data_IF_277007202373
#
_entry.id   IF_277007202373
#
_cell.length_a   1.000
_cell.length_b   1.000
_cell.length_c   1.000
_cell.angle_alpha   90.00
_cell.angle_beta   90.00
_cell.angle_gamma   90.00
#
_symmetry.space_group_name_H-M   'P 1'
#
loop_
_entity.id
_entity.type
_entity.pdbx_description
1 polymer ?
#
# COMPACT_ATOMS: atom_id res chain seq x y z
N UNK A 1 -60.12 31.61 10.65
CA UNK A 1 -59.54 32.86 9.72
C UNK A 1 -57.98 32.31 9.34
N UNK A 2 -57.95 32.31 8.28
CA UNK A 2 -56.49 32.08 7.33
C UNK A 2 -55.77 33.12 6.97
N UNK A 3 -54.54 33.38 7.17
CA UNK A 3 -53.97 34.06 6.08
C UNK A 3 -53.46 33.40 4.70
N UNK A 4 -54.00 34.29 4.09
CA UNK A 4 -53.50 33.65 2.49
C UNK A 4 -52.50 34.52 1.84
N UNK A 5 -51.94 35.94 2.52
CA UNK A 5 -50.70 36.42 1.68
C UNK A 5 -50.60 37.30 3.29
N UNK A 6 -49.13 37.36 2.93
CA UNK A 6 -48.46 38.02 3.84
C UNK A 6 -47.52 39.47 3.52
N UNK A 7 -47.29 40.59 3.13
CA UNK A 7 -45.74 41.19 3.29
C UNK A 7 -45.49 42.52 4.38
N UNK A 8 -44.06 41.87 4.56
CA UNK A 8 -44.03 42.78 5.57
C UNK A 8 -42.84 43.89 4.69
N UNK A 9 -42.91 45.22 5.06
CA UNK A 9 -41.90 46.11 4.83
C UNK A 9 -41.24 46.81 6.24
N UNK A 10 -40.00 46.73 5.88
CA UNK A 10 -39.60 47.63 7.33
C UNK A 10 -38.87 49.05 6.94
N UNK A 11 -39.02 50.07 7.81
CA UNK A 11 -38.94 51.42 8.00
C UNK A 11 -37.62 51.48 8.75
N UNK A 12 -37.23 52.99 8.91
CA UNK A 12 -36.11 53.58 9.75
C UNK A 12 -36.60 53.29 10.54
N UNK A 13 -35.77 52.92 12.11
CA UNK A 13 -35.84 53.09 13.47
C UNK A 13 -36.68 51.53 14.37
N UNK A 14 -37.27 50.66 13.31
CA UNK A 14 -37.62 49.52 14.04
C UNK A 14 -38.88 49.52 13.68
N UNK A 15 -39.43 50.41 13.28
CA UNK A 15 -41.18 50.52 12.20
C UNK A 15 -41.12 49.71 11.29
N UNK A 16 -42.31 49.11 11.03
CA UNK A 16 -42.29 47.51 10.35
C UNK A 16 -44.01 47.98 10.40
N UNK A 17 -44.19 47.79 8.11
CA UNK A 17 -45.52 47.74 7.98
C UNK A 17 -45.74 46.07 7.42
N UNK A 18 -46.91 45.82 7.89
CA UNK A 18 -47.52 44.64 7.31
C UNK A 18 -48.39 44.85 7.00
N UNK A 19 -48.63 44.26 5.75
CA UNK A 19 -49.79 43.96 5.03
C UNK A 19 -50.55 42.26 4.47
N UNK A 20 -51.80 42.20 4.91
CA UNK A 20 -51.39 40.94 4.53
C UNK A 20 -53.71 40.89 4.10
N UNK A 21 -53.65 39.67 3.64
CA UNK A 21 -54.97 39.32 3.03
C UNK A 21 -55.72 38.12 3.75
N UNK A 22 -56.41 38.33 4.67
CA UNK A 22 -57.00 37.20 5.55
C UNK A 22 -58.61 36.86 5.22
N UNK A 23 -58.55 35.70 5.49
CA UNK A 23 -59.39 35.10 4.99
C UNK A 23 -60.84 34.73 6.24
N UNK A 24 -61.68 34.76 6.03
CA UNK A 24 -62.79 34.49 6.77
C UNK A 24 -63.76 34.12 6.65
N UNK A 25 -64.60 33.35 6.89
CA UNK A 25 -66.14 32.91 6.30
C UNK A 25 -66.26 32.78 4.75
N UNK A 26 -64.81 32.06 4.03
CA UNK A 26 -65.30 32.97 2.43
C UNK A 26 -65.30 34.35 1.76
N UNK A 27 -64.75 35.22 2.82
CA UNK A 27 -64.26 36.15 2.08
C UNK A 27 -62.90 37.02 2.74
N UNK A 28 -62.36 37.72 1.80
CA UNK A 28 -61.03 37.88 2.05
C UNK A 28 -60.76 39.72 2.31
N UNK A 29 -60.14 39.81 3.13
CA UNK A 29 -59.95 41.16 3.80
C UNK A 29 -58.71 41.95 4.17
N UNK A 30 -58.41 42.78 3.17
CA UNK A 30 -57.14 43.40 3.34
C UNK A 30 -56.93 44.24 4.36
N UNK A 31 -55.99 43.35 5.02
CA UNK A 31 -55.84 43.97 6.54
C UNK A 31 -53.73 44.70 6.24
N UNK A 32 -53.93 45.59 7.15
CA UNK A 32 -52.33 46.71 7.09
C UNK A 32 -52.18 47.32 8.59
N UNK A 33 -51.13 46.48 8.94
CA UNK A 33 -50.61 47.28 10.15
C UNK A 33 -49.41 47.75 10.41
N UNK A 34 -49.74 49.07 11.09
CA UNK A 34 -47.87 49.58 11.36
C UNK A 34 -47.57 49.52 12.81
N UNK A 35 -46.24 48.88 12.40
CA UNK A 35 -45.55 48.22 13.90
C UNK A 35 -44.58 49.53 14.41
N UNK A 36 -44.43 49.90 15.99
CA UNK A 36 -43.31 50.16 16.21
C UNK A 36 -42.74 49.90 17.75
N UNK A 37 -41.77 49.69 18.13
CA UNK A 37 -41.47 48.62 19.40
C UNK A 37 -41.69 47.83 19.56
N UNK A 38 -42.34 46.73 18.79
CA UNK A 38 -42.89 45.48 18.59
C UNK A 38 -44.57 45.23 19.10
N UNK A 39 -45.08 46.48 19.15
CA UNK A 39 -46.62 46.68 19.05
C UNK A 39 -47.06 47.20 18.32
N UNK A 40 -48.24 46.94 17.79
CA UNK A 40 -49.21 47.80 16.76
C UNK A 40 -49.87 49.86 16.92
N UNK A 41 -48.51 50.20 16.19
CA UNK A 41 -49.08 51.27 16.72
C UNK A 41 -50.24 52.31 15.48
N UNK A 42 -50.63 51.70 14.36
CA UNK A 42 -51.84 52.36 13.90
C UNK A 42 -52.12 50.63 12.92
N UNK A 43 -53.64 50.53 12.70
CA UNK A 43 -53.78 49.41 11.67
C UNK A 43 -54.97 49.99 10.79
N UNK A 44 -55.44 49.50 9.51
CA UNK A 44 -56.75 49.65 9.09
C UNK A 44 -57.43 47.92 8.39
N UNK A 45 -58.19 47.92 8.38
CA UNK A 45 -58.64 46.75 8.03
C UNK A 45 -60.14 46.64 6.91
N UNK A 46 -60.49 46.17 5.79
CA UNK A 46 -61.61 46.36 4.95
C UNK A 46 -62.84 45.89 5.45
N UNK A 47 -62.88 45.31 6.82
CA UNK A 47 -64.08 44.96 7.54
C UNK A 47 -65.38 46.30 8.02
N UNK A 48 -65.81 45.77 8.29
CA UNK A 48 -66.87 46.46 8.93
C UNK A 48 -66.74 47.16 10.05
N UNK A 49 -66.01 46.62 10.72
CA UNK A 49 -65.05 47.04 12.31
C UNK A 49 -64.42 47.54 12.04
N UNK A 50 -63.39 47.51 11.11
CA UNK A 50 -61.89 47.74 10.81
C UNK A 50 -61.57 49.14 11.12
N UNK A 51 -62.28 50.16 11.42
CA UNK A 51 -62.24 51.61 11.70
C UNK A 51 -63.34 51.96 12.84
N UNK A 52 -63.19 51.07 13.97
CA UNK A 52 -64.19 51.35 15.03
C UNK A 52 -63.23 52.18 16.27
N UNK A 53 -62.90 52.93 16.87
CA UNK A 53 -62.36 53.27 18.18
C UNK A 53 -62.43 52.27 19.04
N UNK A 54 -62.91 51.22 19.09
CA UNK A 54 -62.32 50.13 20.43
C UNK A 54 -61.37 49.27 19.70
N UNK A 55 -60.44 49.59 19.28
CA UNK A 55 -59.50 48.20 19.18
C UNK A 55 -59.74 47.57 17.52
N UNK A 56 -58.04 46.62 17.61
CA UNK A 56 -57.60 46.40 16.60
C UNK A 56 -58.85 44.92 16.18
N UNK A 57 -59.38 45.02 15.18
CA UNK A 57 -60.66 43.96 14.80
C UNK A 57 -59.74 42.59 14.68
N UNK A 58 -60.62 41.39 15.08
CA UNK A 58 -60.32 40.03 14.54
C UNK A 58 -59.57 39.81 13.41
N UNK A 59 -59.72 40.39 12.17
CA UNK A 59 -58.31 40.06 11.03
C UNK A 59 -57.27 40.69 11.09
N UNK A 60 -57.20 41.71 12.25
CA UNK A 60 -55.68 42.44 12.66
C UNK A 60 -55.28 41.37 13.10
N UNK A 61 -56.16 41.17 14.20
CA UNK A 61 -55.11 40.25 15.36
C UNK A 61 -54.58 38.91 15.06
N UNK A 62 -55.57 38.45 14.09
CA UNK A 62 -55.00 37.39 13.10
C UNK A 62 -53.58 37.74 12.31
N UNK A 63 -53.97 38.80 11.74
CA UNK A 63 -52.69 39.06 10.90
C UNK A 63 -50.77 39.18 11.38
N UNK A 64 -51.61 40.15 13.24
CA UNK A 64 -50.71 40.13 14.18
C UNK A 64 -50.24 38.96 14.93
N UNK A 65 -50.89 38.51 14.87
CA UNK A 65 -50.25 36.77 15.91
C UNK A 65 -49.22 36.31 14.68
N UNK A 66 -50.08 35.95 13.71
CA UNK A 66 -49.19 35.22 12.58
C UNK A 66 -47.81 35.97 12.18
N UNK A 67 -47.50 37.51 12.01
CA UNK A 67 -46.66 37.87 12.15
C UNK A 67 -45.76 37.77 13.01
N UNK A 68 -45.96 37.52 14.27
CA UNK A 68 -45.02 37.33 15.65
C UNK A 68 -44.55 35.88 15.15
N UNK A 69 -45.64 35.13 15.07
CA UNK A 69 -44.84 33.60 14.61
C UNK A 69 -43.47 33.16 13.71
N UNK A 70 -44.00 34.03 12.45
CA UNK A 70 -43.22 33.75 11.57
C UNK A 70 -41.89 34.70 12.13
N UNK A 71 -41.77 35.69 13.03
CA UNK A 71 -40.86 36.19 13.11
C UNK A 71 -39.79 35.63 14.02
N UNK A 72 -40.78 35.04 14.98
CA UNK A 72 -39.75 33.91 16.17
C UNK A 72 -39.29 32.71 15.18
N UNK A 73 -40.16 32.09 14.31
CA UNK A 73 -39.31 31.36 13.47
C UNK A 73 -38.15 31.46 12.74
N UNK A 74 -38.17 32.96 12.30
CA UNK A 74 -37.06 33.76 11.56
C UNK A 74 -35.53 33.82 12.76
N UNK A 75 -35.89 34.23 13.87
CA UNK A 75 -35.37 34.14 14.73
C UNK A 75 -34.44 33.01 15.28
N UNK A 76 -34.48 31.69 15.07
CA UNK A 76 -34.42 30.31 15.71
C UNK A 76 -32.88 30.59 14.63
N UNK A 77 -31.92 29.75 15.70
CA UNK A 77 -30.52 29.52 14.92
C UNK A 77 -30.57 28.78 13.67
N UNK A 78 -29.68 28.83 12.55
CA UNK A 78 -29.60 27.93 11.55
C UNK A 78 -29.29 26.89 12.25
N UNK A 79 -29.94 25.75 11.63
CA UNK A 79 -29.56 24.18 12.24
C UNK A 79 -28.09 23.43 11.45
N UNK A 80 -26.68 23.41 12.08
CA UNK A 80 -26.16 23.07 11.25
C UNK A 80 -26.11 21.35 11.22
N UNK A 81 -25.63 21.30 9.76
CA UNK A 81 -25.69 19.58 9.46
C UNK A 81 -24.25 19.04 10.14
N UNK A 82 -24.50 17.94 10.84
CA UNK A 82 -24.01 17.32 11.59
C UNK A 82 -22.89 16.50 11.16
N UNK A 83 -21.77 15.96 11.53
CA UNK A 83 -20.93 15.55 10.84
C UNK A 83 -21.20 13.57 10.20
N UNK A 84 -22.19 13.41 11.35
CA UNK A 84 -22.51 12.17 10.26
C UNK A 84 -23.84 12.29 9.47
N UNK A 85 -24.34 13.47 9.47
CA UNK A 85 -25.43 13.54 8.28
C UNK A 85 -24.55 13.70 7.28
N UNK A 86 -23.48 14.91 6.92
CA UNK A 86 -22.53 15.05 6.24
C UNK A 86 -21.92 13.32 5.54
N UNK A 87 -21.21 13.00 6.18
CA UNK A 87 -20.88 11.36 6.25
C UNK A 87 -21.93 10.88 5.56
N UNK A 88 -23.52 10.65 5.87
CA UNK A 88 -24.21 9.86 5.21
C UNK A 88 -24.78 10.32 3.65
N UNK A 89 -24.67 11.71 3.45
CA UNK A 89 -24.77 12.68 2.27
C UNK A 89 -24.19 12.21 1.19
N UNK A 90 -22.71 12.20 1.41
CA UNK A 90 -21.27 12.19 1.04
C UNK A 90 -21.09 10.39 0.61
N UNK A 91 -21.95 9.48 1.37
CA UNK A 91 -21.62 8.02 0.70
C UNK A 91 -22.97 7.42 0.24
N UNK A 92 -23.83 7.99 0.13
CA UNK A 92 -25.48 7.52 -0.70
C UNK A 92 -24.87 8.68 -1.93
N UNK A 93 -24.45 10.10 -2.00
CA UNK A 93 -24.30 10.23 -3.03
C UNK A 93 -23.14 9.56 -4.11
N UNK A 94 -22.29 9.25 -3.65
CA UNK A 94 -20.87 8.49 -4.20
C UNK A 94 -21.89 6.91 -4.78
N UNK A 95 -22.60 6.68 -3.74
CA UNK A 95 -23.75 5.51 -4.42
C UNK A 95 -24.04 5.69 -5.78
N UNK A 96 -25.04 6.66 -5.87
CA UNK A 96 -25.87 6.84 -6.57
C UNK A 96 -24.95 7.15 -7.93
N UNK A 97 -23.50 7.91 -8.19
CA UNK A 97 -23.17 8.22 -8.92
C UNK A 97 -22.60 7.39 -8.90
N UNK A 98 -21.78 6.15 -8.16
CA UNK A 98 -21.58 5.09 -8.70
C UNK A 98 -22.64 3.98 -9.62
N UNK A 99 -23.53 4.21 -9.25
CA UNK A 99 -24.86 3.08 -10.11
C UNK A 99 -25.15 4.13 -11.31
N UNK A 100 -25.14 5.44 -11.62
CA UNK A 100 -25.09 6.23 -12.58
C UNK A 100 -23.75 5.79 -14.23
N UNK A 101 -22.58 5.35 -13.35
CA UNK A 101 -21.12 5.18 -14.03
C UNK A 101 -21.27 4.34 -14.29
N UNK A 102 -22.10 2.96 -13.57
CA UNK A 102 -21.44 1.34 -14.13
C UNK A 102 -23.14 0.95 -14.90
N UNK A 103 -23.82 1.95 -15.34
CA UNK A 103 -24.85 1.93 -16.34
C UNK A 103 -24.30 2.57 -17.56
N UNK A 104 -23.11 3.85 -17.73
CA UNK A 104 -22.56 4.65 -18.73
C UNK A 104 -21.59 3.90 -18.72
N UNK A 105 -20.29 3.05 -18.26
CA UNK A 105 -19.28 2.95 -18.78
C UNK A 105 -18.59 1.75 -18.43
N UNK A 106 -18.19 1.00 -19.94
CA UNK A 106 -17.62 0.13 -19.54
C UNK A 106 -16.10 0.52 -18.65
N UNK A 107 -15.63 -0.42 -17.58
CA UNK A 107 -14.95 0.14 -17.21
C UNK A 107 -13.22 -0.01 -17.97
N UNK A 108 -12.84 1.21 -17.89
CA UNK A 108 -11.86 1.40 -19.25
C UNK A 108 -10.75 1.66 -18.65
N UNK A 109 -10.66 2.24 -17.43
CA UNK A 109 -9.25 3.33 -16.97
C UNK A 109 -8.09 2.15 -16.24
N UNK A 110 -7.28 2.46 -16.90
CA UNK A 110 -5.86 1.43 -16.34
C UNK A 110 -5.06 1.99 -15.25
N UNK A 111 -4.59 1.51 -13.80
CA UNK A 111 -3.87 2.15 -13.21
C UNK A 111 -2.38 1.00 -13.86
N UNK A 112 -1.21 1.27 -14.04
CA UNK A 112 0.07 0.96 -14.16
C UNK A 112 1.02 1.33 -13.10
N UNK A 113 1.33 -0.04 -12.75
CA UNK A 113 2.36 0.48 -11.62
C UNK A 113 4.03 0.35 -12.18
N UNK A 114 4.90 1.48 -11.84
CA UNK A 114 6.67 1.32 -12.13
C UNK A 114 7.29 0.97 -10.56
N UNK A 115 7.85 0.06 -11.00
CA UNK A 115 8.51 -0.10 -9.77
C UNK A 115 10.13 0.15 -9.71
N UNK A 116 10.44 0.76 -8.66
CA UNK A 116 11.40 1.76 -8.79
C UNK A 116 12.17 0.76 -7.56
N UNK A 117 13.46 0.23 -7.80
CA UNK A 117 14.54 -0.09 -7.08
C UNK A 117 15.78 0.69 -6.86
N UNK A 118 15.43 1.11 -5.81
CA UNK A 118 16.46 1.72 -5.27
C UNK A 118 17.26 0.97 -3.62
N UNK A 119 18.12 0.03 -4.00
CA UNK A 119 19.15 -0.43 -3.25
C UNK A 119 18.80 -1.67 -2.36
N UNK A 120 17.91 -1.60 -1.11
CA UNK A 120 16.85 -2.46 -0.41
C UNK A 120 15.35 -2.48 -0.68
N UNK A 121 15.14 -1.04 -0.70
CA UNK A 121 14.52 0.13 -1.51
C UNK A 121 13.15 -0.37 -2.37
N UNK A 122 11.81 -0.41 -2.05
CA UNK A 122 11.76 -0.60 -3.70
C UNK A 122 10.14 0.21 -3.14
N UNK A 123 9.85 0.86 -4.11
CA UNK A 123 8.64 2.05 -4.16
C UNK A 123 7.79 1.59 -5.71
N UNK A 124 6.67 2.06 -5.30
CA UNK A 124 6.07 1.73 -6.66
C UNK A 124 5.35 3.59 -6.92
N UNK A 125 5.40 4.14 -8.24
CA UNK A 125 5.18 5.07 -9.09
C UNK A 125 3.32 4.06 -9.72
N UNK A 126 2.54 4.87 -9.47
CA UNK A 126 1.66 4.71 -10.88
C UNK A 126 1.59 5.81 -11.95
N UNK A 127 0.89 5.11 -13.07
CA UNK A 127 0.22 6.03 -13.87
C UNK A 127 -1.18 5.95 -14.20
N UNK A 128 -2.30 6.60 -14.58
CA UNK A 128 -3.46 5.95 -15.44
C UNK A 128 -3.74 6.79 -16.72
N UNK A 129 -4.54 6.06 -16.94
CA UNK A 129 -4.86 5.72 -18.53
C UNK A 129 -5.64 4.92 -19.10
N UNK A 130 -6.45 5.21 -20.33
CA UNK A 130 -7.00 4.32 -21.15
C UNK A 130 -5.97 3.76 -22.36
N UNK A 131 -5.75 4.82 -23.48
CA UNK A 131 -4.90 4.23 -24.47
C UNK A 131 -3.33 4.97 -24.28
N UNK A 132 -3.68 6.45 -23.66
CA UNK A 132 -2.65 7.37 -23.11
C UNK A 132 -2.58 7.28 -21.41
N UNK A 133 -1.12 7.17 -20.68
CA UNK A 133 -0.86 7.21 -19.42
C UNK A 133 -0.24 8.28 -18.89
N UNK A 134 -0.60 9.01 -18.23
CA UNK A 134 -0.67 10.10 -17.40
C UNK A 134 -0.15 9.96 -15.78
N UNK A 135 1.16 10.24 -15.30
CA UNK A 135 1.74 9.53 -13.94
C UNK A 135 0.98 10.06 -12.61
N UNK A 136 0.90 9.61 -11.60
CA UNK A 136 0.11 10.15 -10.99
C UNK A 136 1.17 10.36 -9.67
N UNK A 137 1.64 12.08 -9.74
CA UNK A 137 1.86 12.84 -9.24
C UNK A 137 1.96 13.31 -7.76
N UNK A 138 0.46 12.84 -7.24
CA UNK A 138 0.51 12.74 -5.63
C UNK A 138 -0.77 11.68 -5.73
N UNK A 139 0.10 10.82 -4.97
CA UNK A 139 -0.67 9.15 -4.46
C UNK A 139 -1.73 10.02 -3.08
N UNK A 140 -1.58 10.68 -2.38
CA UNK A 140 -2.52 11.33 -1.75
C UNK A 140 -3.83 11.90 -2.19
N UNK A 141 -3.88 12.65 -2.89
CA UNK A 141 -4.76 13.36 -4.03
C UNK A 141 -5.35 12.49 -4.44
N UNK A 142 -4.51 11.51 -4.91
CA UNK A 142 -5.45 10.41 -6.59
C UNK A 142 -6.44 9.24 -5.13
N UNK A 143 -5.78 8.86 -3.91
CA UNK A 143 -6.51 8.46 -3.13
C UNK A 143 -8.21 9.48 -2.45
N UNK A 144 -7.55 10.36 -2.61
CA UNK A 144 -8.81 11.33 -1.69
C UNK A 144 -9.92 11.40 -3.14
N UNK A 145 -9.25 11.69 -4.22
CA UNK A 145 -10.40 11.49 -5.38
C UNK A 145 -10.77 10.27 -5.43
N UNK A 146 -10.31 8.92 -5.36
CA UNK A 146 -11.10 7.58 -5.40
C UNK A 146 -12.03 7.98 -4.40
N UNK A 147 -12.13 8.17 -3.10
CA UNK A 147 -12.61 8.01 -1.71
C UNK A 147 -13.44 9.06 -1.98
N UNK A 148 -14.03 10.30 -2.58
CA UNK A 148 -14.45 10.89 -3.16
C UNK A 148 -15.19 11.31 -4.03
N UNK A 149 -14.69 10.17 -5.26
CA UNK A 149 -15.62 10.01 -6.38
C UNK A 149 -15.29 11.00 -7.13
N UNK A 150 -14.72 12.14 -7.16
CA UNK A 150 -13.72 13.41 -7.59
C UNK A 150 -13.74 13.42 -9.23
N UNK A 151 -14.40 14.30 -9.89
CA UNK A 151 -13.81 14.33 -11.52
C UNK A 151 -12.14 14.56 -11.26
N UNK A 152 -11.87 14.23 -11.97
CA UNK A 152 -10.38 14.80 -12.36
C UNK A 152 -9.60 14.71 -13.42
N UNK A 153 -9.09 15.67 -14.20
CA UNK A 153 -8.73 15.97 -15.75
C UNK A 153 -6.97 15.62 -15.43
N UNK A 154 -6.31 14.55 -16.09
CA UNK A 154 -5.34 14.35 -16.89
C UNK A 154 -4.60 15.02 -18.11
N UNK A 155 -5.03 15.76 -18.04
CA UNK A 155 -4.46 17.00 -19.26
C UNK A 155 -5.53 16.66 -20.63
N UNK A 156 -5.33 16.78 -21.79
CA UNK A 156 -6.62 16.97 -22.63
C UNK A 156 -7.15 15.48 -22.84
N UNK A 157 -6.59 14.76 -22.84
CA UNK A 157 -7.21 13.30 -23.62
C UNK A 157 -7.75 12.33 -22.25
N UNK A 158 -7.80 12.83 -21.07
CA UNK A 158 -8.02 12.06 -20.03
C UNK A 158 -8.83 12.95 -18.56
N UNK A 159 -10.01 12.56 -18.69
CA UNK A 159 -11.02 13.15 -17.64
C UNK A 159 -12.19 12.04 -16.79
N UNK A 160 -12.09 11.64 -16.05
CA UNK A 160 -13.11 10.74 -15.18
C UNK A 160 -13.48 11.07 -13.37
N UNK A 161 -14.47 10.38 -13.49
CA UNK A 161 -14.85 10.54 -11.95
C UNK A 161 -14.17 9.36 -11.41
N UNK A 162 -13.47 9.22 -10.69
CA UNK A 162 -12.37 8.38 -9.41
C UNK A 162 -13.51 7.64 -8.64
N UNK A 163 -14.13 6.12 -9.41
CA UNK A 163 -14.97 5.57 -8.96
C UNK A 163 -14.39 4.17 -9.07
N UNK A 164 -14.20 3.21 -7.78
CA UNK A 164 -13.87 2.10 -8.40
C UNK A 164 -13.99 1.23 -9.19
N UNK A 165 -15.48 1.68 -9.57
CA UNK A 165 -15.98 0.83 -11.18
C UNK A 165 -15.33 1.73 -12.22
N UNK A 166 -14.44 2.58 -12.54
CA UNK A 166 -13.55 3.28 -13.58
C UNK A 166 -12.70 2.31 -13.67
N UNK A 167 -12.01 2.00 -13.11
CA UNK A 167 -11.20 0.90 -13.00
C UNK A 167 -11.32 -0.38 -13.60
N UNK A 168 -10.29 -0.70 -14.35
CA UNK A 168 -10.04 -2.59 -14.96
C UNK A 168 -10.12 -3.36 -13.73
N UNK A 169 -10.86 -4.59 -14.19
CA UNK A 169 -11.05 -5.75 -12.41
C UNK A 169 -9.24 -5.80 -12.46
N UNK A 170 -8.40 -5.77 -13.38
CA UNK A 170 -7.03 -5.70 -13.35
C UNK A 170 -6.41 -4.46 -12.07
N UNK A 171 -6.99 -3.61 -12.22
CA UNK A 171 -6.29 -2.55 -11.52
C UNK A 171 -7.04 -2.26 -10.81
N UNK A 172 -7.86 -3.04 -10.08
CA UNK A 172 -8.84 -2.41 -8.75
C UNK A 172 -7.92 -3.12 -7.93
N UNK A 173 -7.44 -4.15 -7.55
CA UNK A 173 -6.50 -4.60 -6.86
C UNK A 173 -5.08 -3.65 -6.63
N UNK A 174 -4.45 -3.20 -7.80
CA UNK A 174 -3.76 -2.21 -7.87
C UNK A 174 -4.10 -1.10 -7.01
N UNK A 175 -5.07 -0.87 -7.56
CA UNK A 175 -5.82 0.36 -6.68
C UNK A 175 -5.92 0.00 -4.96
N UNK A 176 -6.49 -1.01 -4.88
CA UNK A 176 -6.69 -1.42 -3.50
C UNK A 176 -5.52 -1.14 -2.74
N UNK A 177 -4.34 -2.36 -3.06
CA UNK A 177 -2.61 -1.79 -2.74
C UNK A 177 -2.61 -0.20 -2.36
N UNK A 178 -2.12 0.24 -3.10
CA UNK A 178 -2.36 1.92 -2.99
C UNK A 178 -3.07 2.45 -1.97
N UNK A 179 -4.77 2.27 -2.19
CA UNK A 179 -5.18 3.00 -1.27
C UNK A 179 -5.25 2.48 0.11
N UNK A 180 -5.04 1.51 0.38
CA UNK A 180 -4.33 0.74 1.93
C UNK A 180 -2.72 1.72 2.39
N UNK A 181 -1.92 1.40 1.73
CA UNK A 181 -0.35 1.92 1.74
C UNK A 181 -0.39 3.12 1.70
N UNK A 182 -0.87 4.29 1.01
CA UNK A 182 -0.82 5.77 1.56
C UNK A 182 -1.43 6.15 2.40
N UNK A 183 -0.65 6.07 3.68
CA UNK A 183 -1.17 7.15 4.99
C UNK A 183 -1.35 8.61 5.08
N UNK A 184 -1.99 9.11 6.11
CA UNK A 184 -2.41 10.45 6.01
C UNK A 184 -0.98 11.73 6.17
N UNK A 185 -0.21 11.12 5.12
CA UNK A 185 0.92 11.97 5.29
C UNK A 185 1.12 13.12 4.45
N UNK A 186 2.41 14.13 4.22
CA UNK A 186 2.18 14.82 2.56
C UNK A 186 2.25 14.90 1.34
N UNK A 187 1.59 15.59 0.10
CA UNK A 187 1.77 14.72 -1.03
C UNK A 187 3.29 13.81 -1.26
N UNK A 188 2.60 12.63 -1.76
CA UNK A 188 3.59 11.21 -1.85
C UNK A 188 3.47 11.26 -3.14
N UNK A 189 4.73 11.02 -3.71
CA UNK A 189 5.07 10.28 -5.41
C UNK A 189 4.87 8.71 -5.66
N UNK A 190 5.50 8.41 -4.74
CA UNK A 190 5.62 6.87 -4.49
C UNK A 190 5.62 6.04 -3.14
N UNK A 191 4.41 5.11 -3.26
CA UNK A 191 4.25 4.30 -2.27
C UNK A 191 5.71 3.48 -1.90
N UNK A 192 6.42 3.27 -0.63
CA UNK A 192 7.35 2.55 -0.12
C UNK A 192 6.22 1.16 0.56
N UNK A 193 6.91 -0.05 -0.17
CA UNK A 193 6.38 -1.17 -0.37
C UNK A 193 7.25 -1.65 0.89
N UNK A 194 6.86 -2.41 2.15
CA UNK A 194 7.30 -2.94 3.25
C UNK A 194 7.46 -4.53 2.72
N UNK A 195 7.81 -5.14 3.69
CA UNK A 195 7.87 -6.69 3.28
C UNK A 195 6.53 -7.72 2.42
N UNK A 196 5.22 -6.97 3.55
CA UNK A 196 4.36 -7.64 3.14
C UNK A 196 3.59 -7.45 1.90
N UNK A 197 3.45 -5.94 1.91
CA UNK A 197 2.88 -5.47 0.59
C UNK A 197 4.23 -5.31 -0.87
N UNK A 198 5.02 -5.72 -0.95
CA UNK A 198 6.01 -6.15 -1.96
C UNK A 198 5.20 -7.32 -2.04
N UNK A 199 4.96 -8.66 -1.25
CA UNK A 199 4.41 -9.63 -2.15
C UNK A 199 3.16 -9.69 -2.10
N UNK A 200 2.20 -8.98 -1.60
CA UNK A 200 0.96 -8.58 -2.42
C UNK A 200 1.11 -8.09 -3.74
N UNK A 201 1.82 -6.95 -4.30
CA UNK A 201 2.20 -6.33 -5.25
C UNK A 201 2.45 -7.69 -6.08
N UNK A 202 3.29 -8.00 -6.27
CA UNK A 202 3.84 -9.36 -7.03
C UNK A 202 2.91 -10.37 -6.77
N UNK A 203 1.65 -10.57 -6.50
CA UNK A 203 0.96 -11.64 -6.26
C UNK A 203 0.14 -11.15 -7.32
N UNK A 204 -0.27 -9.60 -7.33
CA UNK A 204 -1.03 -8.64 -8.22
C UNK A 204 -0.66 -8.92 -9.75
N UNK A 205 0.27 -8.66 -9.65
CA UNK A 205 0.80 -8.61 -10.97
C UNK A 205 2.01 -9.84 -11.57
N UNK A 206 1.45 -11.34 -10.67
CA UNK A 206 2.53 -12.45 -11.32
C UNK A 206 1.65 -12.85 -13.32
N UNK A 207 3.07 -13.42 -13.89
CA UNK A 207 2.15 -13.41 -15.20
C UNK A 207 2.16 -12.00 -15.89
N UNK A 208 2.39 -11.02 -15.25
CA UNK A 208 2.56 -9.61 -16.02
C UNK A 208 3.59 -9.18 -16.64
N UNK A 209 3.78 -7.97 -16.93
CA UNK A 209 5.02 -7.01 -17.60
C UNK A 209 4.66 -5.82 -16.97
N UNK A 210 5.95 -5.73 -16.00
CA UNK A 210 6.06 -4.61 -15.62
C UNK A 210 7.17 -3.90 -15.72
N UNK A 211 6.83 -2.25 -15.86
CA UNK A 211 7.48 -1.53 -15.97
C UNK A 211 8.40 -1.11 -14.48
N UNK A 212 9.78 -1.41 -14.62
CA UNK A 212 10.83 -0.77 -13.57
C UNK A 212 11.59 0.04 -13.98
N UNK A 213 11.89 0.97 -13.01
CA UNK A 213 13.32 1.50 -12.68
C UNK A 213 14.62 1.37 -11.79
N UNK A 214 15.52 0.63 -12.66
CA UNK A 214 16.79 0.07 -12.37
C UNK A 214 17.27 1.23 -11.41
N UNK A 215 18.30 1.08 -10.51
CA UNK A 215 19.50 1.56 -9.50
C UNK A 215 20.27 2.32 -11.07
N UNK A 216 20.06 3.80 -11.06
CA UNK A 216 20.51 4.73 -11.88
C UNK A 216 19.45 5.56 -13.08
N UNK A 217 18.30 4.99 -12.72
CA UNK A 217 17.39 5.78 -13.36
C UNK A 217 16.51 5.20 -14.63
N UNK A 218 17.64 4.13 -15.58
CA UNK A 218 16.99 3.27 -16.61
C UNK A 218 15.48 2.74 -16.52
N UNK A 219 14.49 3.10 -17.13
CA UNK A 219 13.27 2.24 -17.41
C UNK A 219 13.46 0.90 -18.24
N UNK A 220 13.05 -0.02 -17.68
CA UNK A 220 12.98 -1.38 -18.06
C UNK A 220 11.54 -2.40 -17.95
N UNK A 221 11.17 -2.98 -18.93
CA UNK A 221 9.99 -3.57 -18.80
C UNK A 221 10.42 -4.61 -18.38
N UNK A 222 9.53 -5.38 -17.65
CA UNK A 222 10.16 -7.42 -17.38
C UNK A 222 9.22 -7.66 -16.87
N UNK A 223 9.16 -9.15 -17.45
CA UNK A 223 8.69 -9.98 -17.35
C UNK A 223 8.12 -10.38 -16.05
N UNK A 224 7.33 -10.65 -14.75
CA UNK A 224 7.00 -11.32 -13.59
C UNK A 224 6.89 -12.99 -13.62
N UNK A 225 8.09 -13.55 -13.49
CA UNK A 225 8.19 -15.19 -13.52
C UNK A 225 7.95 -15.60 -11.84
N UNK A 226 7.24 -16.68 -11.96
CA UNK A 226 6.94 -17.77 -10.27
C UNK A 226 7.66 -18.58 -10.62
N UNK A 227 9.02 -18.51 -11.02
CA UNK A 227 10.04 -19.23 -10.97
C UNK A 227 10.99 -19.44 -10.12
N UNK A 228 12.14 -20.78 -9.86
CA UNK A 228 13.24 -20.71 -9.20
C UNK A 228 14.28 -20.20 -10.31
N UNK A 229 15.24 -19.10 -9.97
CA UNK A 229 16.14 -18.85 -10.86
C UNK A 229 17.67 -19.53 -10.27
N UNK A 230 18.52 -20.42 -11.12
CA UNK A 230 19.27 -21.04 -10.37
C UNK A 230 21.02 -19.81 -11.13
N UNK A 231 21.57 -19.79 -9.82
CA UNK A 231 22.78 -18.64 -9.54
C UNK A 231 23.81 -19.49 -10.01
N UNK A 232 24.19 -18.71 -10.76
CA UNK A 232 26.25 -19.15 -11.03
C UNK A 232 26.99 -18.44 -10.78
N UNK A 233 27.91 -19.10 -9.59
CA UNK A 233 28.97 -19.43 -8.63
C UNK A 233 30.00 -19.45 -9.15
N UNK A 234 31.54 -18.63 -9.35
CA UNK A 234 32.76 -18.88 -9.85
C UNK A 234 33.54 -18.72 -8.41
N UNK A 235 33.79 -19.81 -8.25
CA UNK A 235 34.78 -20.37 -6.76
C UNK A 235 36.77 -20.42 -7.52
N UNK A 236 37.30 -19.45 -7.29
CA UNK A 236 38.18 -19.31 -7.54
C UNK A 236 39.82 -19.13 -6.13
N UNK A 237 40.91 -19.81 -6.33
CA UNK A 237 42.00 -19.52 -5.04
C UNK A 237 42.19 -17.92 -5.32
N UNK A 238 42.72 -17.32 -3.96
CA UNK A 238 42.77 -15.94 -4.00
C UNK A 238 43.74 -15.87 -2.60
N UNK A 239 44.44 -14.99 -2.88
CA UNK A 239 45.80 -15.14 -2.24
C UNK A 239 46.74 -16.10 -1.95
N UNK A 240 47.07 -16.28 -0.68
CA UNK A 240 47.88 -17.18 -0.50
C UNK A 240 46.81 -18.90 -0.27
N UNK A 241 46.23 -18.76 -0.05
CA UNK A 241 45.49 -19.88 0.54
C UNK A 241 44.03 -19.86 0.60
N UNK A 242 43.52 -18.78 -0.14
CA UNK A 242 41.70 -18.38 0.15
C UNK A 242 41.58 -18.75 -0.89
N UNK A 243 39.60 -18.70 -0.94
CA UNK A 243 39.14 -18.81 -1.69
C UNK A 243 38.14 -17.61 -2.12
N UNK A 244 37.79 -17.10 -3.10
CA UNK A 244 37.35 -15.92 -3.54
C UNK A 244 35.44 -16.89 -4.54
N UNK A 245 34.40 -16.46 -3.97
CA UNK A 245 33.50 -17.26 -4.74
C UNK A 245 32.51 -15.76 -5.27
N UNK A 246 32.54 -15.43 -6.32
CA UNK A 246 31.73 -14.68 -6.98
C UNK A 246 30.43 -15.03 -7.77
N UNK A 247 29.24 -14.31 -7.56
CA UNK A 247 27.93 -14.22 -8.14
C UNK A 247 28.49 -14.01 -9.69
N UNK A 248 28.05 -14.76 -10.92
CA UNK A 248 28.37 -14.57 -12.39
C UNK A 248 26.97 -14.00 -12.73
N UNK A 249 25.92 -14.28 -11.98
CA UNK A 249 24.69 -13.84 -12.18
C UNK A 249 23.95 -15.11 -11.98
N UNK A 250 22.56 -15.19 -12.35
CA UNK A 250 21.29 -16.15 -12.34
C UNK A 250 20.59 -16.34 -13.70
N UNK A 251 19.81 -17.49 -14.29
CA UNK A 251 19.59 -18.44 -15.41
C UNK A 251 18.18 -19.10 -14.99
N UNK A 252 16.90 -18.67 -15.83
CA UNK A 252 15.94 -19.70 -15.60
C UNK A 252 16.53 -21.07 -14.89
N UNK A 253 15.92 -22.05 -14.59
CA UNK A 253 16.17 -23.36 -14.18
C UNK A 253 16.29 -24.52 -15.71
N UNK A 254 15.04 -23.95 -16.45
CA UNK A 254 15.05 -24.86 -17.33
C UNK A 254 15.22 -23.60 -18.69
N UNK A 255 16.18 -24.74 -19.37
CA UNK A 255 16.31 -23.29 -20.96
C UNK A 255 17.78 -23.49 -21.21
N UNK A 256 18.51 -23.87 -20.45
CA UNK A 256 19.80 -23.52 -20.51
C UNK A 256 20.64 -22.60 -21.36
N UNK A 257 19.91 -21.02 -20.76
CA UNK A 257 19.96 -20.17 -21.14
C UNK A 257 21.68 -19.84 -19.95
N UNK A 258 22.16 -18.60 -21.00
CA UNK A 258 23.47 -18.20 -20.30
C UNK A 258 23.21 -17.42 -18.79
N UNK A 259 23.93 -17.72 -17.35
CA UNK A 259 24.15 -16.50 -16.45
C UNK A 259 23.84 -15.31 -17.04
N UNK A 260 22.69 -14.18 -16.11
CA UNK A 260 22.53 -13.07 -16.15
C UNK A 260 22.83 -12.02 -15.00
N UNK A 261 23.60 -11.35 -15.16
CA UNK A 261 24.20 -10.10 -13.72
C UNK A 261 22.52 -9.74 -12.91
N UNK A 262 22.60 -9.47 -12.00
CA UNK A 262 21.85 -9.61 -10.94
C UNK A 262 21.67 -8.50 -10.94
N UNK A 263 20.36 -7.35 -11.30
CA UNK A 263 20.54 -5.89 -11.15
C UNK A 263 19.56 -5.88 -9.88
N UNK A 264 19.41 -6.71 -8.86
CA UNK A 264 18.73 -6.67 -7.27
C UNK A 264 18.10 -7.57 -6.63
N UNK A 265 18.50 -7.69 -5.95
CA UNK A 265 17.68 -8.56 -4.74
C UNK A 265 16.70 -8.00 -3.66
N UNK A 266 16.03 -8.69 -3.08
CA UNK A 266 14.99 -7.60 -2.35
C UNK A 266 13.79 -9.07 -1.67
N UNK A 267 13.86 -9.06 -0.80
CA UNK A 267 13.18 -9.81 0.16
C UNK A 267 11.51 -9.62 0.71
N UNK A 268 10.22 -10.01 0.54
CA UNK A 268 9.55 -10.10 0.76
C UNK A 268 9.45 -10.69 2.34
N UNK A 269 8.09 -10.74 2.70
CA UNK A 269 7.55 -11.29 3.79
C UNK A 269 7.80 -13.00 3.61
N UNK A 270 7.68 -13.47 2.92
CA UNK A 270 7.79 -15.17 2.61
C UNK A 270 8.47 -15.17 0.97
N UNK A 271 8.48 -14.57 -0.03
CA UNK A 271 9.10 -14.74 -0.85
C UNK A 271 10.46 -14.02 -1.18
N UNK A 272 11.63 -14.69 -1.93
CA UNK A 272 12.62 -13.49 -2.39
C UNK A 272 12.62 -13.24 -3.83
N UNK A 273 13.08 -11.86 -3.83
CA UNK A 273 12.14 -11.65 -5.60
C UNK A 273 14.26 -11.68 -5.91
N UNK A 274 14.91 -11.99 -7.19
CA UNK A 274 15.90 -11.41 -7.64
C UNK A 274 15.40 -10.81 -9.52
N UNK A 275 15.95 -9.99 -9.47
CA UNK A 275 15.97 -8.85 -11.37
C UNK A 275 16.90 -9.16 -11.84
N UNK A 276 16.61 -9.48 -13.32
CA UNK A 276 18.17 -9.95 -13.70
C UNK A 276 17.82 -10.14 -15.52
N UNK A 277 18.39 -9.14 -15.77
CA UNK A 277 18.31 -9.32 -17.58
C UNK A 277 16.44 -8.12 -17.70
N UNK A 278 15.78 -9.25 -18.15
CA UNK A 278 14.27 -8.74 -18.41
C UNK A 278 13.40 -9.27 -17.77
N UNK A 279 14.21 -10.23 -16.56
CA UNK A 279 12.69 -11.04 -15.69
C UNK A 279 12.93 -10.57 -14.29
N UNK A 280 12.12 -10.37 -13.65
CA UNK A 280 11.52 -10.46 -11.91
C UNK A 280 11.23 -11.63 -11.72
N UNK A 281 12.09 -12.89 -10.89
CA UNK A 281 11.74 -13.78 -10.47
C UNK A 281 11.14 -13.44 -9.14
N UNK A 282 9.98 -14.19 -8.89
CA UNK A 282 9.52 -14.74 -7.61
C UNK A 282 9.67 -15.95 -7.13
N UNK A 283 10.72 -16.54 -6.06
CA UNK A 283 11.29 -17.35 -6.07
C UNK A 283 10.14 -18.13 -4.64
N UNK A 284 10.37 -19.65 -5.03
CA UNK A 284 9.48 -20.45 -4.21
C UNK A 284 9.92 -20.29 -2.57
N UNK A 285 9.22 -20.87 -1.45
CA UNK A 285 9.33 -20.44 -0.11
C UNK A 285 10.62 -21.96 0.05
N UNK A 286 10.89 -22.51 -0.56
CA UNK A 286 11.66 -23.36 -0.14
C UNK A 286 13.30 -22.70 -0.23
N UNK A 287 13.38 -22.34 -2.08
CA UNK A 287 14.61 -21.40 -2.85
C UNK A 287 14.84 -19.98 -1.88
N UNK A 288 13.75 -19.64 -1.15
CA UNK A 288 13.59 -18.40 -0.48
C UNK A 288 14.48 -18.57 0.45
N UNK A 289 14.01 -19.74 1.67
CA UNK A 289 14.96 -20.44 2.58
C UNK A 289 16.11 -20.94 2.37
N UNK A 290 16.57 -21.31 1.54
CA UNK A 290 18.01 -21.39 1.20
C UNK A 290 18.81 -20.61 0.57
N UNK A 291 18.05 -20.04 -0.36
CA UNK A 291 18.94 -18.81 -0.88
C UNK A 291 18.95 -17.46 -0.64
N UNK A 292 18.00 -17.37 0.23
CA UNK A 292 17.42 -15.80 0.83
C UNK A 292 18.85 -15.21 1.34
N UNK A 293 19.45 -15.52 2.64
CA UNK A 293 20.66 -15.32 2.89
C UNK A 293 21.97 -15.07 2.05
N UNK A 294 22.11 -15.67 1.41
CA UNK A 294 23.26 -15.89 0.47
C UNK A 294 23.16 -15.15 -0.80
N UNK A 295 21.93 -14.83 -1.35
CA UNK A 295 21.48 -14.00 -2.56
C UNK A 295 21.27 -12.09 -1.67
N UNK A 296 20.67 -11.90 -0.51
CA UNK A 296 21.11 -10.59 0.12
C UNK A 296 22.22 -10.50 -0.10
N UNK A 297 23.19 -11.31 1.06
CA UNK A 297 24.71 -11.10 1.28
C UNK A 297 25.49 -10.65 -0.24
N UNK A 298 25.42 -11.24 -0.84
CA UNK A 298 26.23 -11.44 -2.42
C UNK A 298 25.67 -10.14 -3.16
N UNK A 299 24.34 -9.68 -3.17
CA UNK A 299 23.86 -8.53 -3.52
C UNK A 299 24.24 -7.24 -3.26
N UNK A 300 25.03 -6.93 -2.01
CA UNK A 300 24.72 -6.21 -1.00
C UNK A 300 26.38 -5.81 -1.00
N UNK A 301 27.56 -6.54 -1.73
CA UNK A 301 28.43 -6.13 -1.61
C UNK A 301 28.89 -5.86 -3.29
N UNK A 302 29.53 -4.77 -3.69
CA UNK A 302 29.58 -3.63 -4.87
C UNK A 302 30.50 -5.18 -5.96
N UNK A 303 31.41 -5.68 -5.27
CA UNK A 303 32.19 -6.64 -6.63
C UNK A 303 30.82 -7.73 -6.72
N UNK A 304 29.90 -8.55 -5.94
CA UNK A 304 29.20 -9.90 -6.04
C UNK A 304 29.71 -10.76 -5.21
N UNK A 305 31.03 -10.52 -4.62
CA UNK A 305 31.89 -11.18 -4.10
C UNK A 305 32.08 -11.60 -2.72
N UNK A 306 32.64 -12.37 -2.02
CA UNK A 306 32.81 -13.04 -0.80
C UNK A 306 34.36 -13.74 -0.66
N UNK A 307 35.40 -13.30 0.19
CA UNK A 307 36.26 -14.45 0.65
C UNK A 307 36.60 -15.25 1.98
N UNK A 308 36.98 -16.15 1.31
CA UNK A 308 37.10 -17.62 2.65
C UNK A 308 38.54 -17.18 2.92
N UNK A 309 38.71 -17.34 3.95
CA UNK A 309 40.03 -17.72 4.40
C UNK A 309 40.33 -18.92 4.75
N UNK A 310 41.17 -19.43 4.52
CA UNK A 310 42.34 -21.28 4.50
C UNK A 310 41.31 -21.58 5.62
N UNK A 311 41.18 -21.28 6.83
CA UNK A 311 40.69 -22.17 7.92
C UNK A 311 38.78 -22.18 7.93
N UNK A 312 38.24 -21.45 7.22
CA UNK A 312 36.92 -21.42 6.87
C UNK A 312 36.57 -22.16 5.65
N UNK A 313 37.20 -22.14 4.90
CA UNK A 313 37.04 -23.02 3.68
C UNK A 313 35.76 -23.90 3.81
N UNK A 314 36.41 -25.15 4.74
CA UNK A 314 35.28 -26.48 4.99
C UNK A 314 34.38 -26.16 5.77
N UNK A 315 34.21 -24.86 6.31
CA UNK A 315 33.07 -24.82 7.16
C UNK A 315 31.91 -24.09 6.09
N UNK A 316 32.59 -22.84 4.79
CA UNK A 316 31.65 -22.47 4.04
C UNK A 316 31.41 -23.80 3.34
N UNK A 317 32.31 -24.40 2.74
CA UNK A 317 31.92 -25.61 2.14
C UNK A 317 30.79 -26.48 2.61
N UNK A 318 30.29 -26.61 4.26
CA UNK A 318 29.39 -27.69 4.53
C UNK A 318 28.52 -27.09 4.80
N UNK A 319 28.45 -25.40 5.34
CA UNK A 319 27.16 -24.86 5.92
C UNK A 319 26.62 -23.66 4.84
N UNK A 320 27.28 -23.64 3.54
CA UNK A 320 26.90 -22.70 2.79
C UNK A 320 26.66 -23.10 1.34
N UNK A 321 27.95 -23.95 1.07
CA UNK A 321 28.13 -23.94 -0.67
C UNK A 321 27.08 -25.62 -0.69
N UNK A 322 27.12 -26.74 0.20
CA UNK A 322 26.22 -27.80 0.39
C UNK A 322 24.70 -27.53 0.34
N UNK A 323 24.27 -26.17 0.82
CA UNK A 323 23.40 -25.76 1.09
C UNK A 323 22.54 -25.16 -0.18
N UNK A 324 23.17 -24.38 -0.81
CA UNK A 324 22.34 -23.60 -2.39
C UNK A 324 22.38 -24.33 -2.97
N UNK A 325 23.42 -25.46 -3.49
CA UNK A 325 23.55 -26.98 -4.34
C UNK A 325 22.22 -26.66 -5.38
N UNK A 326 21.44 -26.67 -4.45
CA UNK A 326 19.85 -26.91 -4.82
C UNK A 326 19.60 -25.88 -6.45
N UNK A 327 19.73 -24.81 -5.69
CA UNK A 327 19.63 -23.84 -6.84
C UNK A 327 20.95 -22.84 -7.17
N UNK A 328 22.00 -23.59 -7.20
CA UNK A 328 23.58 -22.86 -7.68
C UNK A 328 24.29 -23.75 -8.27
N UNK A 329 24.77 -23.77 -9.24
CA UNK A 329 25.57 -23.96 -10.33
C UNK A 329 26.95 -23.39 -9.69
N UNK A 330 27.48 -24.34 -9.53
CA UNK A 330 29.47 -23.91 -8.98
C UNK A 330 30.37 -24.03 -10.44
N UNK A 331 31.03 -23.28 -10.95
CA UNK A 331 32.16 -22.94 -11.88
C UNK A 331 33.30 -22.99 -10.92
N UNK A 332 33.86 -23.87 -10.76
CA UNK A 332 35.15 -23.87 -10.09
C UNK A 332 36.35 -23.54 -10.90
N UNK A 333 36.93 -22.36 -10.93
CA UNK A 333 38.40 -22.63 -11.75
C UNK A 333 39.02 -22.43 -10.77
N UNK A 334 40.41 -23.77 -10.92
CA UNK A 334 41.07 -24.36 -10.41
C UNK A 334 41.26 -24.87 -8.98
N UNK A 335 39.67 -24.97 -8.62
CA UNK A 335 39.48 -25.30 -6.83
C UNK A 335 38.85 -27.33 -7.36
N UNK A 336 39.54 -28.28 -6.48
CA UNK A 336 37.88 -29.11 -6.20
C UNK A 336 37.48 -28.93 -5.08
N UNK A 337 36.46 -28.76 -4.59
CA UNK A 337 35.87 -28.88 -3.21
C UNK A 337 36.07 -30.34 -2.59
N UNK A 338 36.35 -31.30 -3.44
CA UNK A 338 36.73 -33.03 -2.92
C UNK A 338 37.63 -32.29 -1.66
N UNK A 339 38.63 -31.70 -2.19
CA UNK A 339 39.79 -31.25 -1.32
C UNK A 339 39.59 -30.69 0.37
N UNK A 340 38.78 -29.99 0.17
CA UNK A 340 37.90 -29.32 0.99
C UNK A 340 36.53 -30.10 2.02
N UNK A 341 36.22 -31.05 1.60
CA UNK A 341 35.52 -31.80 1.96
C UNK A 341 36.04 -32.55 3.10
N UNK A 342 35.45 -32.29 4.50
CA UNK A 342 36.13 -32.72 6.13
C UNK A 342 35.20 -34.24 5.59
N UNK A 343 36.80 -34.54 6.11
CA UNK A 343 36.43 -36.23 6.07
C UNK A 343 35.21 -36.65 7.71
N UNK A 344 34.62 -37.46 7.78
CA UNK A 344 33.69 -38.29 8.53
C UNK A 344 34.73 -38.14 9.81
N UNK A 345 34.51 -37.93 11.30
CA UNK A 345 34.98 -38.18 12.68
C UNK A 345 34.53 -39.52 12.93
N UNK A 346 35.62 -40.60 12.79
CA UNK A 346 35.14 -41.98 12.81
C UNK A 346 35.69 -41.92 14.37
N UNK A 347 35.04 -42.52 15.61
CA UNK A 347 35.17 -42.63 17.12
C UNK A 347 34.88 -44.07 17.31
N UNK A 348 35.61 -44.67 17.56
CA UNK A 348 36.01 -45.85 18.28
C UNK A 348 36.15 -46.00 19.38
N UNK A 349 35.86 -47.27 20.42
CA UNK A 349 35.86 -47.19 21.98
C UNK A 349 36.49 -48.87 21.59
N UNK A 350 37.04 -48.97 22.09
CA UNK A 350 37.85 -50.66 22.92
C UNK A 350 37.54 -50.50 23.96
N UNK A 351 36.88 -51.92 24.32
CA UNK A 351 36.83 -52.16 26.23
C UNK A 351 37.58 -53.11 26.33
N UNK A 352 38.56 -53.25 27.52
CA UNK A 352 39.31 -54.20 28.31
C UNK A 352 38.95 -54.31 29.44
N UNK A 353 39.34 -55.13 30.00
CA UNK A 353 39.48 -55.69 31.54
C UNK A 353 40.76 -55.17 32.07
N UNK A 354 40.66 -54.11 32.84
CA UNK A 354 41.78 -54.11 33.97
C UNK A 354 41.99 -54.96 34.85
N UNK A 355 43.21 -54.93 35.33
CA UNK A 355 44.07 -55.96 36.44
C UNK A 355 43.01 -56.31 37.38
N UNK A 356 42.31 -55.00 38.18
CA UNK A 356 41.22 -55.23 38.82
C UNK A 356 40.10 -55.99 38.74
N UNK A 357 39.88 -56.60 37.53
CA UNK A 357 38.55 -56.66 36.89
C UNK A 357 37.41 -55.39 36.55
N UNK A 358 37.85 -54.28 36.91
CA UNK A 358 37.30 -53.30 36.42
C UNK A 358 37.22 -52.79 34.52
N UNK A 359 36.25 -52.75 34.27
CA UNK A 359 36.09 -52.37 32.23
C UNK A 359 36.66 -50.91 32.47
N UNK A 360 37.74 -51.35 31.41
CA UNK A 360 38.31 -50.17 30.86
C UNK A 360 38.28 -49.72 29.78
N UNK A 361 37.72 -48.55 29.47
CA UNK A 361 37.75 -48.36 28.29
C UNK A 361 38.11 -46.96 27.10
N UNK A 362 38.89 -47.02 26.29
CA UNK A 362 39.66 -46.54 25.45
C UNK A 362 38.82 -45.60 24.53
N UNK A 363 38.66 -44.61 24.62
CA UNK A 363 38.32 -44.18 22.78
C UNK A 363 39.74 -43.64 22.40
N UNK A 364 39.35 -43.52 20.71
CA UNK A 364 40.31 -43.09 19.43
C UNK A 364 39.06 -42.36 18.74
N UNK A 365 39.41 -41.44 18.18
CA UNK A 365 39.10 -40.56 17.27
C UNK A 365 39.71 -40.71 15.97
N UNK A 366 39.04 -40.76 14.95
CA UNK A 366 40.17 -40.61 13.58
C UNK A 366 39.27 -39.70 12.55
N UNK A 367 40.38 -39.00 12.36
CA UNK A 367 39.76 -37.49 11.35
C UNK A 367 40.75 -38.15 10.23
N UNK A 368 40.61 -38.13 8.73
CA UNK A 368 41.59 -38.94 7.83
C UNK A 368 42.50 -39.47 8.25
N UNK A 369 43.62 -39.46 7.75
CA UNK A 369 45.08 -39.87 8.19
C UNK A 369 45.40 -39.78 10.16
N UNK A 370 44.59 -39.04 10.94
CA UNK A 370 45.57 -38.63 12.29
C UNK A 370 44.39 -39.42 12.98
N UNK A 371 44.41 -39.78 13.96
CA UNK A 371 44.25 -40.41 14.89
C UNK A 371 44.72 -40.03 16.05
N UNK A 372 43.21 -39.79 17.39
CA UNK A 372 43.64 -39.16 18.87
C UNK A 372 43.13 -39.83 19.99
N UNK A 373 43.84 -39.84 20.90
CA UNK A 373 43.34 -40.35 21.65
C UNK A 373 42.91 -39.65 22.95
N UNK A 374 41.51 -39.25 22.76
CA UNK A 374 41.20 -38.54 23.81
C UNK A 374 41.43 -38.32 25.20
N UNK A 375 42.25 -39.56 25.77
CA UNK A 375 42.51 -39.70 27.43
C UNK A 375 44.25 -39.31 27.33
N UNK A 376 44.78 -39.60 26.63
CA UNK A 376 46.24 -39.78 26.29
C UNK A 376 46.50 -38.49 26.05
N UNK A 377 46.29 -37.94 25.09
CA UNK A 377 46.19 -36.26 24.55
C UNK A 377 46.23 -35.60 24.91
N UNK A 378 47.34 -34.78 25.96
CA UNK A 378 47.04 -33.63 26.85
C UNK A 378 46.68 -31.85 25.87
N UNK A 379 47.03 -32.23 24.79
CA UNK A 379 47.46 -31.06 23.38
C UNK A 379 46.45 -30.91 22.63
N UNK A 380 45.13 -31.66 23.00
CA UNK A 380 43.78 -31.50 22.75
C UNK A 380 43.60 -29.74 22.57
N UNK A 381 42.95 -28.98 21.61
CA UNK A 381 42.44 -27.85 21.84
C UNK A 381 40.77 -27.85 22.34
N UNK A 382 40.87 -27.32 23.22
CA UNK A 382 39.75 -27.25 24.29
C UNK A 382 38.68 -26.09 23.82
N UNK A 383 38.78 -25.64 22.68
CA UNK A 383 37.81 -25.15 21.80
C UNK A 383 37.22 -25.84 20.60
N UNK A 384 36.25 -26.33 20.59
CA UNK A 384 35.49 -26.73 19.20
C UNK A 384 34.29 -25.08 18.90
#
# INVERSE_FOLDING_TARGET
MKIVRMNTSSFWKGEAGVKGLVEDQGKTYNVTLYLGSGRVKDYSCSCKEGNSYKGMCAHGDALFAYYKQQKEEESKPPVHTSNQAHTMIREYTNREVALILAEEADAQVRLEPVLILDGKDTRLEFKVGITRFYAVRDLRAFKEAVENGTHVAYGKDLSFHHHKSAFTDSSKELLALLMGGVQNQKAVRSLTLNRMNRDRFFEIMAGRTVEVQLPGGNRVMMDMEDSDPVASLKVEKTGRDGLKASLMGVAPMIGGEAPRPVAGCFRGERFLYVVSGQRLYRCSESCTQVMGLFMEQMCMERDESVLVGQRDIPLFYERVVKHILPYCRLMPEDVDFKDYEPEPLKASFRFDTGEDGALVMEPSLAYGSYEFHPLEDENLPRTI
#
